data_IF_168063990985
#
_entry.id   IF_168063990985
#
_cell.length_a   1.000
_cell.length_b   1.000
_cell.length_c   1.000
_cell.angle_alpha   90.00
_cell.angle_beta   90.00
_cell.angle_gamma   90.00
#
_symmetry.space_group_name_H-M   'P 1'
#
loop_
_entity.id
_entity.type
_entity.pdbx_description
1 polymer ?
#
# COMPACT_ATOMS: atom_id res chain seq x y z
N UNK A 1 -7.60 -2.33 -11.91
CA UNK A 1 -7.55 -2.62 -10.73
C UNK A 1 -6.46 -4.33 -10.22
N UNK A 2 -6.50 -4.67 -11.33
CA UNK A 2 -5.83 -6.17 -11.32
C UNK A 2 -5.14 -7.03 -10.01
N UNK A 3 -3.74 -5.87 -10.35
CA UNK A 3 -2.57 -6.13 -9.39
C UNK A 3 -3.16 -6.32 -8.20
N UNK A 4 -4.67 -5.86 -7.48
CA UNK A 4 -5.03 -5.81 -5.99
C UNK A 4 -6.31 -6.62 -5.90
N UNK A 5 -6.51 -7.23 -6.54
CA UNK A 5 -8.10 -7.87 -6.98
C UNK A 5 -7.69 -9.59 -7.51
N UNK A 6 -6.52 -9.65 -7.28
CA UNK A 6 -6.80 -11.22 -8.36
C UNK A 6 -5.41 -11.80 -8.74
N UNK A 7 -4.05 -11.38 -8.47
CA UNK A 7 -3.16 -12.27 -8.48
C UNK A 7 -3.06 -13.12 -7.25
N UNK A 8 -3.19 -14.06 -6.98
CA UNK A 8 -2.69 -15.54 -6.78
C UNK A 8 -1.36 -16.06 -7.27
N UNK A 9 -0.42 -15.85 -5.95
CA UNK A 9 0.92 -16.17 -6.35
C UNK A 9 1.48 -17.33 -5.76
N UNK A 10 1.56 -18.41 -6.39
CA UNK A 10 1.70 -19.78 -5.89
C UNK A 10 3.33 -19.81 -5.47
N UNK A 11 3.52 -20.06 -4.20
CA UNK A 11 4.64 -21.00 -3.64
C UNK A 11 5.14 -20.35 -2.80
N UNK A 12 5.78 -20.92 -1.55
CA UNK A 12 5.97 -20.46 -0.53
C UNK A 12 7.09 -19.40 0.08
N UNK A 13 7.66 -18.90 -1.25
CA UNK A 13 8.80 -17.80 -1.06
C UNK A 13 8.30 -16.76 -1.66
N UNK A 14 7.03 -16.36 -1.59
CA UNK A 14 6.90 -14.86 -2.02
C UNK A 14 7.59 -13.97 -0.86
N UNK A 15 8.81 -13.74 -1.43
CA UNK A 15 10.04 -12.57 -0.27
C UNK A 15 9.67 -11.34 -0.63
N UNK A 16 9.31 -10.42 -1.65
CA UNK A 16 9.45 -9.00 -1.93
C UNK A 16 8.06 -8.62 -2.63
N UNK A 17 7.71 -7.78 -2.25
CA UNK A 17 6.49 -7.35 -2.73
C UNK A 17 7.03 -5.74 -3.28
N UNK A 18 6.47 -4.96 -4.32
CA UNK A 18 7.09 -3.68 -5.22
C UNK A 18 5.91 -3.32 -5.18
N UNK A 19 5.54 -2.14 -4.49
CA UNK A 19 4.59 -1.25 -4.69
C UNK A 19 5.03 0.45 -5.34
N UNK A 20 4.60 0.13 -6.72
CA UNK A 20 5.03 1.33 -7.45
C UNK A 20 4.14 2.43 -7.02
N UNK A 21 3.05 2.22 -7.14
CA UNK A 21 2.05 3.97 -6.61
C UNK A 21 0.80 3.04 -5.34
N UNK A 22 0.81 3.94 -4.82
CA UNK A 22 -0.76 4.06 -3.76
C UNK A 22 -1.68 3.88 -4.68
N UNK A 23 -2.39 2.96 -3.70
CA UNK A 23 -3.55 2.21 -4.61
C UNK A 23 -4.96 3.28 -4.52
N UNK A 24 -4.49 4.66 -4.59
CA UNK A 24 -5.67 5.25 -4.92
C UNK A 24 -6.67 4.90 -6.25
N UNK A 25 -8.13 4.99 -5.82
CA UNK A 25 -9.03 4.74 -7.18
C UNK A 25 -8.91 5.69 -8.35
N UNK A 26 -9.40 5.44 -9.30
CA UNK A 26 -9.10 6.46 -10.41
C UNK A 26 -10.66 7.54 -10.64
N UNK A 27 -10.83 8.31 -9.69
CA UNK A 27 -12.30 8.55 -9.66
C UNK A 27 -13.46 8.89 -11.24
N UNK A 28 -13.17 7.68 -11.82
CA UNK A 28 -13.97 7.60 -13.26
C UNK A 28 -15.33 6.52 -12.74
N UNK A 29 -15.34 6.05 -11.35
CA UNK A 29 -16.27 5.36 -11.72
C UNK A 29 -17.69 6.08 -10.79
N UNK A 30 -19.01 5.86 -11.35
CA UNK A 30 -20.11 6.52 -10.96
C UNK A 30 -20.29 6.57 -9.50
N UNK A 31 -20.06 5.05 -9.05
CA UNK A 31 -20.45 5.18 -7.42
C UNK A 31 -19.49 6.04 -6.61
N UNK A 32 -18.25 5.40 -6.88
CA UNK A 32 -17.17 6.53 -6.37
C UNK A 32 -17.52 7.69 -6.33
N UNK A 33 -17.57 8.48 -7.47
CA UNK A 33 -18.22 10.14 -7.55
C UNK A 33 -19.56 10.48 -6.75
N UNK A 34 -20.88 9.79 -7.09
CA UNK A 34 -21.84 9.67 -6.35
C UNK A 34 -21.49 9.92 -4.79
N UNK A 35 -20.57 8.95 -4.03
CA UNK A 35 -20.27 9.18 -2.19
C UNK A 35 -19.43 10.14 -2.05
N UNK A 36 -18.65 10.55 -3.20
CA UNK A 36 -17.62 11.73 -3.22
C UNK A 36 -18.21 13.05 -3.04
N UNK A 37 -19.41 13.03 -4.04
CA UNK A 37 -20.28 14.40 -3.77
C UNK A 37 -21.02 14.23 -2.89
N UNK A 38 -21.48 13.43 -2.31
CA UNK A 38 -22.55 13.82 -0.98
C UNK A 38 -21.80 13.43 0.36
N UNK A 39 -20.42 13.24 0.37
CA UNK A 39 -19.39 13.86 1.75
C UNK A 39 -19.37 15.33 1.44
N UNK A 40 -19.00 15.74 -0.07
CA UNK A 40 -19.01 17.53 0.07
C UNK A 40 -19.95 18.09 0.41
N UNK A 41 -21.46 17.75 0.30
CA UNK A 41 -22.44 18.32 0.81
C UNK A 41 -22.64 18.23 1.63
N UNK A 42 -22.08 17.05 2.63
CA UNK A 42 -22.10 17.12 4.42
C UNK A 42 -20.81 17.84 5.08
N UNK A 43 -20.28 18.67 3.69
CA UNK A 43 -18.98 19.34 4.32
C UNK A 43 -18.15 18.95 4.78
N UNK A 44 -17.68 17.53 4.86
CA UNK A 44 -16.90 17.07 4.85
C UNK A 44 -15.69 17.03 3.54
N UNK A 45 -14.51 16.36 3.93
CA UNK A 45 -13.40 15.73 2.95
C UNK A 45 -13.31 14.77 2.44
N UNK A 46 -13.58 14.52 1.52
CA UNK A 46 -13.82 13.36 1.10
C UNK A 46 -12.42 12.60 0.57
N UNK A 47 -11.57 12.99 0.33
CA UNK A 47 -10.08 12.43 0.31
C UNK A 47 -10.00 11.77 1.73
N UNK A 48 -9.62 12.37 2.74
CA UNK A 48 -9.61 11.62 4.39
C UNK A 48 -10.76 10.75 4.36
N UNK A 49 -12.20 11.23 3.88
CA UNK A 49 -13.10 10.04 4.80
C UNK A 49 -13.61 8.84 3.64
N UNK A 50 -13.18 8.93 2.40
CA UNK A 50 -13.55 7.91 1.33
C UNK A 50 -12.02 7.64 0.65
N UNK A 51 -11.56 8.17 -0.24
CA UNK A 51 -10.22 7.74 -0.67
C UNK A 51 -8.83 7.36 -0.01
N UNK A 52 -8.65 8.02 1.04
CA UNK A 52 -7.46 7.44 2.02
C UNK A 52 -7.78 5.96 2.56
N UNK A 53 -9.31 6.10 3.13
CA UNK A 53 -9.41 4.98 3.49
C UNK A 53 -9.65 3.72 3.06
N UNK A 54 -10.03 3.87 1.75
CA UNK A 54 -10.28 2.74 0.74
C UNK A 54 -9.11 2.52 -0.11
N UNK A 55 -7.80 3.47 0.08
CA UNK A 55 -6.82 2.89 -0.99
C UNK A 55 -5.93 2.68 0.24
N UNK A 56 -6.08 2.68 2.06
CA UNK A 56 -5.45 2.44 2.94
C UNK A 56 -5.86 0.49 3.21
N UNK A 57 -6.95 0.50 3.09
CA UNK A 57 -7.33 -1.02 3.00
C UNK A 57 -7.11 -1.88 2.11
N UNK A 58 -6.86 -1.31 0.50
CA UNK A 58 -6.49 -1.69 -0.79
C UNK A 58 -4.93 -1.96 -0.04
N UNK A 59 -4.12 -1.02 0.78
CA UNK A 59 -2.42 -1.44 0.83
C UNK A 59 -2.37 -2.38 1.66
N UNK A 60 -3.32 -2.52 3.03
CA UNK A 60 -3.29 -3.61 3.75
C UNK A 60 -3.30 -5.22 3.08
N UNK A 61 -4.42 -5.09 2.53
CA UNK A 61 -4.39 -6.37 1.30
C UNK A 61 -3.40 -6.79 1.00
N UNK A 62 -3.37 -5.91 -0.29
CA UNK A 62 -1.75 -6.27 -0.92
C UNK A 62 -0.61 -6.85 -0.03
N UNK A 63 -0.26 -6.17 1.10
CA UNK A 63 1.10 -6.33 2.14
C UNK A 63 0.09 -8.04 3.15
N UNK A 64 -0.48 -7.98 3.14
CA UNK A 64 -1.68 -9.57 3.60
C UNK A 64 -1.47 -10.65 2.66
N UNK A 65 -0.49 -10.04 1.52
CA UNK A 65 -0.64 -11.29 0.03
C UNK A 65 1.37 -11.58 0.36
N UNK A 66 2.35 -11.10 1.22
CA UNK A 66 3.55 -11.16 1.85
C UNK A 66 3.30 -12.03 2.69
N UNK A 67 2.98 -11.35 4.14
CA UNK A 67 3.24 -12.58 5.65
C UNK A 67 1.44 -13.09 5.49
N UNK A 68 1.56 -14.14 5.27
CA UNK A 68 0.53 -15.07 5.68
C UNK A 68 0.81 -16.09 6.67
N UNK A 69 1.57 -16.36 7.26
CA UNK A 69 1.83 -16.97 8.72
C UNK A 69 3.39 -16.31 9.43
N UNK A 70 2.87 -16.78 10.72
CA UNK A 70 3.74 -16.26 11.54
C UNK A 70 5.53 -16.64 11.23
N UNK A 71 5.71 -17.32 10.24
CA UNK A 71 7.23 -17.62 9.92
C UNK A 71 7.79 -17.10 8.46
N UNK A 72 6.69 -16.36 8.31
CA UNK A 72 7.19 -15.19 6.94
C UNK A 72 7.88 -14.52 7.11
N UNK A 73 8.52 -14.66 6.30
CA UNK A 73 9.44 -13.31 6.35
C UNK A 73 9.49 -12.24 5.16
N UNK A 74 9.79 -11.51 4.89
CA UNK A 74 9.84 -10.71 3.31
C UNK A 74 10.21 -9.20 3.41
N UNK A 75 10.54 -8.74 2.03
CA UNK A 75 10.26 -6.95 2.22
C UNK A 75 9.64 -6.66 1.53
N UNK A 76 9.34 -5.10 1.54
CA UNK A 76 8.42 -4.88 0.69
C UNK A 76 9.04 -3.08 0.22
N UNK A 77 8.75 -2.75 -0.73
CA UNK A 77 9.66 -1.95 -1.84
C UNK A 77 8.41 -0.99 -1.84
N UNK A 78 8.48 0.15 -1.50
CA UNK A 78 7.29 1.12 -1.87
C UNK A 78 8.10 2.10 -2.77
N UNK A 79 7.81 2.32 -4.19
CA UNK A 79 8.55 3.55 -4.65
C UNK A 79 7.71 4.88 -5.15
N UNK A 80 6.66 4.75 -4.63
CA UNK A 80 5.80 5.79 -4.70
C UNK A 80 6.04 7.03 -3.39
N UNK A 81 7.23 8.11 -3.72
CA UNK A 81 7.13 9.32 -2.71
C UNK A 81 6.73 9.89 -1.99
N UNK A 82 5.16 9.79 -1.68
CA UNK A 82 3.88 10.17 -1.08
C UNK A 82 3.34 9.50 -0.36
N UNK A 83 4.23 8.50 -0.26
CA UNK A 83 4.27 7.38 1.41
C UNK A 83 5.45 8.54 2.46
N UNK A 84 6.17 9.35 1.94
CA UNK A 84 7.32 9.63 2.60
C UNK A 84 7.08 11.25 2.78
N UNK A 85 6.49 11.86 1.68
CA UNK A 85 6.15 13.39 1.27
C UNK A 85 5.14 13.82 1.80
N UNK A 86 4.18 13.25 1.67
CA UNK A 86 2.75 13.61 2.16
C UNK A 86 2.28 13.55 3.31
N UNK A 87 1.33 14.42 3.93
CA UNK A 87 1.29 13.64 5.61
C UNK A 87 0.15 12.68 5.75
N UNK A 88 -0.48 12.49 4.50
CA UNK A 88 -1.10 11.03 4.65
C UNK A 88 -0.41 9.77 4.53
N UNK A 89 0.66 9.83 4.31
CA UNK A 89 1.44 8.97 3.83
C UNK A 89 2.23 8.17 5.46
N UNK A 90 1.97 8.57 6.27
CA UNK A 90 1.77 7.88 7.33
C UNK A 90 0.71 6.73 7.61
N UNK A 91 -0.52 7.31 7.42
CA UNK A 91 -1.64 6.08 7.30
C UNK A 91 -1.61 5.12 6.68
N UNK A 92 -0.55 4.88 5.76
CA UNK A 92 0.20 3.33 4.82
C UNK A 92 0.96 2.41 5.77
N UNK A 93 1.75 3.37 6.12
CA UNK A 93 2.48 2.99 7.06
C UNK A 93 2.52 2.50 8.70
N UNK A 94 1.59 3.32 9.32
CA UNK A 94 0.90 2.79 10.42
C UNK A 94 -0.10 1.55 9.75
N UNK A 95 -0.29 1.23 8.99
CA UNK A 95 -1.31 0.52 8.64
C UNK A 95 -1.26 -1.22 8.69
N UNK A 96 0.19 -1.63 8.36
CA UNK A 96 0.84 -2.79 8.27
C UNK A 96 1.68 -2.84 9.73
N UNK A 97 1.14 -4.64 9.50
CA UNK A 97 1.67 -4.63 11.18
C UNK A 97 3.53 -4.41 10.93
N UNK A 98 4.00 -3.96 12.17
CA UNK A 98 5.56 -3.52 11.74
C UNK A 98 6.74 -3.69 11.11
N UNK A 99 7.57 -3.46 11.11
CA UNK A 99 8.85 -3.37 10.39
C UNK A 99 9.82 -2.33 10.14
N UNK A 100 11.37 -2.47 10.25
CA UNK A 100 12.12 -1.99 9.65
C UNK A 100 12.16 -0.98 8.88
N UNK A 101 11.83 0.34 8.80
CA UNK A 101 10.91 0.91 7.68
C UNK A 101 12.09 1.91 6.77
N UNK A 102 13.42 1.89 5.86
CA UNK A 102 14.10 2.14 5.63
C UNK A 102 13.97 3.01 4.01
N UNK A 103 14.56 4.68 4.37
CA UNK A 103 14.59 5.08 2.97
C UNK A 103 15.97 4.72 2.43
N UNK A 104 15.71 4.37 1.03
CA UNK A 104 17.10 3.90 0.13
C UNK A 104 16.82 4.49 -1.05
N UNK A 105 18.08 4.58 -1.46
CA UNK A 105 17.66 4.96 -2.99
C UNK A 105 18.00 3.59 -3.85
N UNK A 106 17.86 3.64 -5.43
CA UNK A 106 17.80 2.32 -5.55
C UNK A 106 18.69 1.54 -6.38
N UNK A 107 20.06 2.46 -6.05
CA UNK A 107 21.50 1.21 -5.96
C UNK A 107 21.38 0.99 -4.59
N UNK A 108 20.63 0.98 -3.35
CA UNK A 108 21.12 0.48 -1.96
C UNK A 108 19.77 -0.45 -1.87
N UNK A 109 19.09 -0.85 -2.70
CA UNK A 109 17.73 -1.41 -2.04
C UNK A 109 17.98 -2.94 -2.01
N UNK A 110 18.71 -3.47 -3.65
CA UNK A 110 19.27 -4.94 -3.69
C UNK A 110 20.14 -5.17 -2.51
N UNK A 111 21.13 -4.25 -1.85
CA UNK A 111 22.19 -4.53 -1.35
C UNK A 111 21.32 -4.39 0.05
N UNK A 112 20.08 -4.31 0.63
CA UNK A 112 19.30 -4.20 2.33
C UNK A 112 18.47 -5.07 1.98
N UNK A 113 17.99 -6.04 0.83
CA UNK A 113 17.13 -6.81 0.78
C UNK A 113 18.06 -8.27 0.82
N UNK A 114 19.31 -8.31 0.19
CA UNK A 114 20.37 -9.64 0.46
C UNK A 114 20.56 -9.27 1.60
N UNK A 115 20.89 -8.45 2.49
CA UNK A 115 20.99 -8.30 3.82
C UNK A 115 20.13 -8.57 4.73
N UNK A 116 19.36 -8.59 4.54
CA UNK A 116 17.53 -8.64 5.34
C UNK A 116 17.53 -10.37 5.03
N UNK A 117 17.32 -11.09 3.95
CA UNK A 117 16.89 -12.12 3.67
C UNK A 117 18.19 -13.34 4.09
N UNK A 118 19.64 -12.61 4.13
CA UNK A 118 20.63 -13.87 4.60
C UNK A 118 20.76 -13.74 5.88
#
# INVERSE_FOLDING_TARGET
DSFWEGVDIPGSQLSNVVIMRLPFRVPTEPLFQAKWEALQQEGKDPFLNLSLPEAVLKFKQGFGRLIRTKTDRGTVIILDQRVTTKRYGKAFLTSIPGGEIIKATTEQIPILIKKWLE
#
